data_IF_144150888429
#
_entry.id   IF_144150888429
#
_cell.length_a   1.000
_cell.length_b   1.000
_cell.length_c   1.000
_cell.angle_alpha   90.00
_cell.angle_beta   90.00
_cell.angle_gamma   90.00
#
_symmetry.space_group_name_H-M   'P 1'
#
loop_
_entity.id
_entity.type
_entity.pdbx_description
1 polymer ?
#
# COMPACT_ATOMS: atom_id res chain seq x y z
N UNK A 1 10.99 -11.29 30.54
CA UNK A 1 11.80 -10.59 28.73
C UNK A 1 10.87 -12.00 28.15
N UNK A 2 9.96 -11.75 27.15
CA UNK A 2 9.67 -12.85 26.34
C UNK A 2 9.96 -13.03 25.12
N UNK A 3 11.18 -12.33 24.76
CA UNK A 3 12.08 -12.39 23.77
C UNK A 3 13.51 -12.71 23.96
N UNK A 4 13.92 -13.62 22.96
CA UNK A 4 15.57 -14.12 22.69
C UNK A 4 16.03 -13.13 21.59
N UNK A 5 16.88 -11.87 22.56
CA UNK A 5 17.37 -11.09 21.48
C UNK A 5 19.18 -11.12 21.04
N UNK A 6 19.12 -11.05 19.96
CA UNK A 6 20.61 -11.53 19.39
C UNK A 6 21.02 -9.55 19.10
N UNK A 7 22.11 -9.43 19.10
CA UNK A 7 22.65 -8.56 18.61
C UNK A 7 22.81 -8.82 17.50
N UNK A 8 22.67 -8.31 16.06
CA UNK A 8 22.98 -8.36 14.98
C UNK A 8 23.49 -7.26 14.17
N UNK A 9 24.10 -7.05 13.20
CA UNK A 9 24.80 -5.71 12.95
C UNK A 9 23.89 -5.74 11.39
N UNK A 10 23.57 -4.02 11.20
CA UNK A 10 23.44 -3.94 9.91
C UNK A 10 23.77 -4.09 8.75
N UNK A 11 23.38 -4.01 7.56
CA UNK A 11 24.34 -4.08 6.62
C UNK A 11 25.18 -2.72 6.15
N UNK A 12 26.79 -3.23 6.34
CA UNK A 12 27.32 -1.85 6.21
C UNK A 12 28.31 -2.26 7.91
N UNK A 13 28.43 -2.98 8.61
CA UNK A 13 28.69 -3.20 9.55
C UNK A 13 29.16 -2.32 11.05
N UNK A 14 28.38 -1.22 10.69
CA UNK A 14 28.58 -0.02 11.68
C UNK A 14 27.80 0.27 12.94
N UNK A 15 26.26 -0.19 12.21
CA UNK A 15 25.11 -0.23 13.41
C UNK A 15 25.18 -1.40 13.90
N UNK A 16 24.80 -1.74 15.59
CA UNK A 16 24.35 -2.92 16.06
C UNK A 16 22.90 -2.30 16.02
N UNK A 17 21.92 -3.28 16.17
CA UNK A 17 20.51 -3.71 16.42
C UNK A 17 20.18 -4.84 17.29
N UNK A 18 19.36 -4.96 17.74
CA UNK A 18 18.57 -5.85 19.14
C UNK A 18 17.56 -6.93 18.10
N UNK A 19 17.85 -8.01 17.49
CA UNK A 19 17.10 -9.12 16.79
C UNK A 19 16.60 -10.10 17.29
N UNK A 20 15.03 -10.06 17.63
CA UNK A 20 14.62 -11.39 18.12
C UNK A 20 14.59 -12.14 17.44
N UNK A 21 14.78 -13.26 18.09
CA UNK A 21 15.06 -14.70 17.33
C UNK A 21 14.20 -15.65 17.76
N UNK A 22 13.89 -15.49 18.62
CA UNK A 22 12.86 -16.77 19.56
C UNK A 22 12.04 -15.95 20.76
N UNK A 23 10.62 -16.48 20.78
CA UNK A 23 9.69 -16.00 21.80
C UNK A 23 9.92 -16.51 23.27
N UNK A 24 9.79 -16.33 23.97
CA UNK A 24 9.77 -17.13 25.52
C UNK A 24 8.58 -16.92 26.08
N UNK A 25 8.17 -18.14 26.91
CA UNK A 25 7.14 -17.13 27.87
C UNK A 25 5.58 -17.55 27.35
N UNK A 26 5.69 -17.67 26.29
CA UNK A 26 4.80 -17.34 25.56
C UNK A 26 3.24 -17.94 25.87
N UNK A 27 3.47 -19.22 26.62
CA UNK A 27 2.27 -19.64 27.31
C UNK A 27 1.78 -18.99 28.45
N UNK A 28 2.86 -18.75 29.48
CA UNK A 28 2.66 -17.73 30.31
C UNK A 28 1.58 -16.62 29.97
N UNK A 29 2.48 -15.91 29.17
CA UNK A 29 2.20 -14.94 28.58
C UNK A 29 0.22 -15.17 28.13
N UNK A 30 0.31 -15.67 27.48
CA UNK A 30 -1.19 -16.43 26.90
C UNK A 30 -2.01 -16.70 28.49
N UNK A 31 -1.66 -16.97 29.19
CA UNK A 31 -2.68 -17.67 30.39
C UNK A 31 -2.60 -16.17 30.89
N UNK A 32 -1.81 -15.05 31.29
CA UNK A 32 -1.92 -13.99 31.83
C UNK A 32 -2.87 -12.90 31.34
N UNK A 33 -2.67 -13.10 29.62
CA UNK A 33 -3.81 -12.14 28.83
C UNK A 33 -5.29 -12.63 28.97
N UNK A 34 -5.43 -14.09 28.60
CA UNK A 34 -6.75 -14.92 28.62
C UNK A 34 -8.03 -14.47 29.21
N UNK A 35 -7.70 -14.29 30.93
CA UNK A 35 -8.64 -14.52 31.40
C UNK A 35 -9.19 -12.54 31.62
N UNK A 36 -8.59 -11.83 30.66
CA UNK A 36 -8.75 -10.28 30.28
C UNK A 36 -8.84 -9.75 29.02
N UNK A 37 -9.07 -11.17 27.94
CA UNK A 37 -9.23 -10.66 26.63
C UNK A 37 -9.90 -11.74 26.06
N UNK A 38 -10.82 -11.96 25.15
CA UNK A 38 -11.74 -12.43 24.31
C UNK A 38 -11.21 -12.36 23.08
N UNK A 39 -10.93 -13.51 22.11
CA UNK A 39 -10.48 -13.44 20.81
C UNK A 39 -11.18 -14.35 19.97
N UNK A 40 -11.56 -14.30 18.53
CA UNK A 40 -12.10 -14.96 18.11
C UNK A 40 -11.74 -14.68 16.55
N UNK A 41 -11.15 -15.51 15.48
CA UNK A 41 -10.79 -15.26 14.37
C UNK A 41 -11.72 -15.33 13.47
N UNK A 42 -12.07 -14.42 12.45
CA UNK A 42 -12.65 -14.65 11.08
C UNK A 42 -13.23 -16.09 10.71
N UNK A 43 -12.28 -16.68 10.63
CA UNK A 43 -12.25 -18.44 10.14
C UNK A 43 -13.50 -18.96 10.91
N UNK A 44 -13.17 -18.83 12.63
CA UNK A 44 -14.11 -19.49 13.71
C UNK A 44 -15.36 -18.77 13.85
N UNK A 45 -16.32 -17.98 12.87
CA UNK A 45 -17.40 -17.43 12.93
C UNK A 45 -17.62 -16.50 11.65
N UNK A 46 -17.26 -16.93 10.59
CA UNK A 46 -17.37 -16.05 9.53
C UNK A 46 -17.48 -17.18 8.27
N UNK A 47 -18.11 -17.40 6.95
CA UNK A 47 -17.92 -17.95 5.90
C UNK A 47 -17.25 -17.02 4.78
N UNK A 48 -16.17 -16.76 4.59
CA UNK A 48 -15.31 -15.72 4.14
C UNK A 48 -14.77 -16.75 3.05
N UNK A 49 -14.86 -15.88 1.46
CA UNK A 49 -13.93 -16.25 0.70
C UNK A 49 -12.72 -16.22 0.77
N UNK A 50 -11.78 -17.37 -0.19
CA UNK A 50 -10.00 -16.76 0.42
C UNK A 50 -10.07 -15.35 -0.53
N UNK A 51 -8.78 -14.92 0.46
CA UNK A 51 -7.79 -13.92 -0.23
C UNK A 51 -6.81 -14.62 -0.95
N UNK A 52 -6.70 -14.32 -2.58
CA UNK A 52 -5.64 -14.49 -3.68
C UNK A 52 -4.90 -13.18 -3.63
N UNK A 53 -3.20 -13.28 -3.61
CA UNK A 53 -2.59 -12.63 -3.93
C UNK A 53 -1.42 -13.02 -4.86
N UNK A 54 -1.83 -11.59 -5.64
CA UNK A 54 -0.43 -11.76 -6.99
C UNK A 54 0.56 -10.59 -6.92
N UNK A 55 1.18 -10.35 -7.81
CA UNK A 55 2.43 -9.05 -7.64
C UNK A 55 2.33 -8.89 -9.37
N UNK A 56 2.00 -7.99 -9.80
CA UNK A 56 1.97 -7.60 -11.37
C UNK A 56 3.28 -6.69 -11.23
N UNK A 57 4.73 -7.14 -11.72
CA UNK A 57 5.93 -6.77 -11.76
C UNK A 57 5.75 -4.86 -13.06
N UNK A 58 6.59 -3.96 -12.60
CA UNK A 58 6.22 -2.91 -13.17
C UNK A 58 8.12 -2.74 -13.59
N UNK A 59 8.08 -2.42 -15.24
CA UNK A 59 9.23 -1.94 -15.53
C UNK A 59 10.03 -0.31 -15.25
N UNK A 60 10.67 -0.20 -14.90
CA UNK A 60 11.11 1.37 -14.48
C UNK A 60 11.40 2.15 -15.84
N UNK A 61 11.05 3.24 -16.20
CA UNK A 61 11.26 3.76 -17.27
C UNK A 61 13.44 4.76 -17.61
N UNK A 62 13.82 4.79 -18.74
CA UNK A 62 15.44 5.18 -18.30
C UNK A 62 15.12 6.35 -17.27
N UNK A 63 14.77 7.13 -17.51
CA UNK A 63 14.56 8.43 -16.51
C UNK A 63 14.57 8.14 -15.05
N UNK A 64 13.46 7.11 -14.72
CA UNK A 64 13.49 6.55 -13.37
C UNK A 64 14.28 6.23 -12.85
N UNK A 65 14.80 4.95 -13.46
CA UNK A 65 15.81 3.84 -13.43
C UNK A 65 17.23 4.93 -13.20
N UNK A 66 17.58 6.10 -14.29
CA UNK A 66 19.01 6.73 -14.11
C UNK A 66 18.72 7.70 -12.28
N UNK A 67 17.31 8.69 -12.11
CA UNK A 67 16.92 8.77 -10.89
C UNK A 67 16.79 8.29 -9.61
N UNK A 68 16.36 7.01 -9.74
CA UNK A 68 16.90 5.85 -8.55
C UNK A 68 18.38 5.24 -8.62
N UNK A 69 18.65 4.93 -9.40
CA UNK A 69 20.21 4.98 -9.14
C UNK A 69 21.03 5.89 -8.44
N UNK A 70 21.21 7.01 -8.56
CA UNK A 70 21.37 8.70 -8.64
C UNK A 70 20.99 8.59 -6.82
N UNK A 71 20.11 8.23 -6.59
CA UNK A 71 19.16 8.28 -4.95
C UNK A 71 19.77 7.51 -4.55
N UNK A 72 19.78 6.14 -4.54
CA UNK A 72 20.38 4.92 -4.25
C UNK A 72 21.81 5.21 -3.70
N UNK A 73 22.71 5.80 -4.83
CA UNK A 73 23.88 5.98 -4.85
C UNK A 73 24.50 7.20 -3.40
N UNK A 74 23.55 8.36 -3.45
CA UNK A 74 23.77 8.78 -2.63
C UNK A 74 23.14 8.63 -1.28
N UNK A 75 22.09 7.89 -0.84
CA UNK A 75 21.57 7.58 0.15
C UNK A 75 22.84 6.28 1.02
N UNK A 76 23.41 5.75 -0.01
CA UNK A 76 24.64 4.47 0.47
C UNK A 76 25.94 5.03 0.60
N UNK A 77 26.19 6.36 -0.10
CA UNK A 77 27.22 7.10 0.37
C UNK A 77 27.23 7.57 1.79
N UNK A 78 25.94 8.59 2.05
CA UNK A 78 25.64 9.01 2.98
C UNK A 78 25.49 8.09 4.11
N UNK A 79 25.25 6.54 3.92
CA UNK A 79 25.81 5.59 5.00
C UNK A 79 26.69 4.98 5.31
N UNK A 80 28.13 5.31 4.38
CA UNK A 80 28.91 4.95 4.78
C UNK A 80 29.84 6.08 4.95
N UNK A 81 30.13 7.29 4.90
CA UNK A 81 30.33 8.21 5.35
C UNK A 81 30.49 8.88 6.61
N UNK A 82 29.68 7.88 7.70
CA UNK A 82 29.58 8.00 9.09
C UNK A 82 28.72 8.93 9.76
N UNK A 83 28.47 10.29 8.48
CA UNK A 83 27.65 11.15 9.81
C UNK A 83 26.85 10.18 10.03
N UNK A 84 26.18 10.84 11.45
CA UNK A 84 25.11 10.69 12.20
C UNK A 84 23.66 10.07 11.81
N UNK A 85 23.48 8.55 11.55
CA UNK A 85 22.05 9.11 10.44
C UNK A 85 20.99 8.62 11.69
N UNK A 86 20.08 9.33 11.23
CA UNK A 86 19.12 9.30 11.92
C UNK A 86 17.72 7.95 11.58
N UNK A 87 17.45 7.37 11.88
CA UNK A 87 16.28 6.16 11.39
C UNK A 87 15.32 7.28 10.48
N UNK A 88 15.39 8.83 10.67
CA UNK A 88 14.32 9.40 10.80
C UNK A 88 15.04 9.64 8.89
N UNK A 89 16.43 10.01 8.25
CA UNK A 89 17.19 10.72 7.43
C UNK A 89 17.06 9.20 6.64
N UNK A 90 17.29 8.32 7.14
CA UNK A 90 16.51 6.54 6.12
C UNK A 90 15.69 6.67 5.77
N UNK A 91 14.55 6.43 6.70
CA UNK A 91 13.24 6.94 6.15
C UNK A 91 12.76 7.77 5.17
N UNK A 92 13.04 8.38 5.26
CA UNK A 92 12.96 9.77 4.13
C UNK A 92 13.55 9.34 2.87
N UNK A 93 14.75 9.08 2.52
CA UNK A 93 15.59 8.24 1.29
C UNK A 93 13.99 6.79 1.19
N UNK A 94 14.21 6.29 2.00
CA UNK A 94 13.42 4.76 1.02
C UNK A 94 11.67 5.70 0.74
N UNK A 95 11.38 6.92 1.07
CA UNK A 95 10.21 7.16 1.08
C UNK A 95 10.45 7.98 -0.85
N UNK A 96 11.62 8.24 -0.58
CA UNK A 96 11.74 9.30 -1.59
C UNK A 96 12.23 8.11 -3.06
N UNK A 97 12.63 7.27 -2.67
CA UNK A 97 13.23 5.96 -4.05
C UNK A 97 11.90 5.82 -4.05
N UNK A 98 10.77 5.61 -3.28
CA UNK A 98 9.24 4.85 -3.52
C UNK A 98 8.15 5.85 -4.46
N UNK A 99 8.83 7.27 -3.83
CA UNK A 99 8.21 8.10 -5.33
C UNK A 99 8.86 8.09 -6.68
N UNK A 100 9.81 7.88 -6.46
CA UNK A 100 10.50 7.79 -8.26
C UNK A 100 9.89 6.42 -8.39
N UNK A 101 9.40 5.27 -8.08
CA UNK A 101 8.94 4.16 -8.43
C UNK A 101 7.17 4.50 -8.85
N UNK A 102 7.04 5.32 -8.16
CA UNK A 102 5.34 6.16 -8.69
C UNK A 102 5.38 7.09 -9.76
N UNK A 103 6.25 7.75 -10.53
CA UNK A 103 6.79 8.25 -11.09
C UNK A 103 6.66 9.87 -10.96
N UNK A 104 6.94 9.75 -9.69
CA UNK A 104 7.11 11.45 -9.34
C UNK A 104 8.06 11.37 -7.74
N UNK A 105 8.84 12.79 -8.30
CA UNK A 105 9.66 12.96 -7.02
C UNK A 105 9.74 14.10 -6.46
N UNK A 106 10.24 14.56 -5.18
CA UNK A 106 10.30 16.03 -4.59
C UNK A 106 11.66 16.63 -4.41
N UNK A 107 11.96 17.45 -5.00
CA UNK A 107 13.01 17.68 -4.97
C UNK A 107 13.36 18.80 -3.68
N UNK A 108 14.37 19.26 -3.13
CA UNK A 108 14.62 19.63 -1.46
C UNK A 108 14.07 21.12 -1.51
N UNK A 109 13.59 21.82 -2.37
CA UNK A 109 12.90 22.71 -2.60
C UNK A 109 11.61 22.88 -2.10
N UNK A 110 10.79 21.33 -2.00
CA UNK A 110 9.78 20.76 -1.96
C UNK A 110 8.83 20.18 -3.32
N UNK A 111 9.38 20.86 -4.64
CA UNK A 111 8.33 20.93 -5.75
C UNK A 111 8.58 19.32 -6.17
N UNK A 112 6.91 18.97 -6.49
CA UNK A 112 6.96 17.60 -7.37
C UNK A 112 7.36 17.58 -8.37
N UNK A 113 8.22 17.09 -9.05
CA UNK A 113 8.21 16.70 -10.59
C UNK A 113 8.01 15.52 -10.86
N UNK A 114 7.53 15.13 -12.01
CA UNK A 114 6.65 14.14 -12.24
C UNK A 114 7.75 13.62 -13.70
N UNK A 115 7.87 11.92 -13.27
CA UNK A 115 8.83 11.76 -14.29
C UNK A 115 7.97 10.47 -14.65
N UNK A 116 8.29 10.16 -16.00
CA UNK A 116 7.58 9.48 -17.04
C UNK A 116 7.62 7.48 -16.45
N UNK A 117 6.41 7.06 -16.27
CA UNK A 117 6.26 5.90 -15.34
C UNK A 117 5.55 4.87 -16.26
N UNK A 118 5.44 3.65 -16.07
CA UNK A 118 5.27 2.64 -16.97
C UNK A 118 4.03 2.44 -15.86
N UNK A 119 3.77 3.03 -14.46
CA UNK A 119 2.61 1.87 -13.21
C UNK A 119 1.28 2.67 -13.77
N UNK A 120 1.13 3.52 -14.62
CA UNK A 120 -0.25 4.07 -14.76
C UNK A 120 -0.28 3.44 -16.08
N UNK A 121 0.16 2.74 -16.96
CA UNK A 121 -0.17 1.76 -18.01
C UNK A 121 -0.45 0.65 -17.28
N UNK A 122 0.13 0.14 -16.67
CA UNK A 122 -0.15 -1.39 -16.17
C UNK A 122 -1.16 -1.72 -15.43
N UNK A 123 -1.61 -0.60 -14.43
CA UNK A 123 -2.90 -0.20 -13.97
C UNK A 123 -3.88 -0.27 -15.09
N UNK A 124 -3.94 0.20 -15.89
CA UNK A 124 -4.95 0.73 -17.23
C UNK A 124 -5.13 -1.04 -17.70
N UNK A 125 -4.10 -1.73 -18.06
CA UNK A 125 -4.19 -2.73 -19.27
C UNK A 125 -4.90 -3.50 -17.79
N UNK A 126 -4.36 -3.78 -16.36
CA UNK A 126 -5.57 -4.60 -15.15
C UNK A 126 -6.73 -3.67 -15.21
N UNK A 127 -6.91 -3.22 -15.60
CA UNK A 127 -8.45 -2.71 -15.24
C UNK A 127 -9.16 -3.09 -16.44
N UNK A 128 -8.67 -2.92 -17.40
CA UNK A 128 -9.49 -3.28 -18.91
C UNK A 128 -9.51 -4.81 -18.61
N UNK A 129 -8.52 -5.94 -18.37
CA UNK A 129 -9.03 -7.24 -18.08
C UNK A 129 -9.69 -7.54 -16.81
N UNK A 130 -10.05 -6.87 -16.44
CA UNK A 130 -10.82 -7.05 -15.06
C UNK A 130 -12.20 -6.36 -15.18
N UNK A 131 -13.08 -7.66 -14.40
CA UNK A 131 -14.85 -7.13 -14.59
C UNK A 131 -14.97 -6.94 -13.18
N UNK A 132 -16.39 -6.39 -12.92
CA UNK A 132 -17.05 -5.92 -11.42
C UNK A 132 -15.93 -4.61 -11.18
N UNK A 133 -16.51 -4.62 -9.80
CA UNK A 133 -15.72 -3.01 -9.09
C UNK A 133 -14.21 -3.81 -8.51
N UNK A 134 -13.42 -2.81 -8.34
CA UNK A 134 -12.34 -2.41 -8.60
C UNK A 134 -11.84 -1.76 -7.06
N UNK A 135 -10.88 -1.66 -6.42
CA UNK A 135 -10.29 -0.74 -5.28
C UNK A 135 -8.99 -0.53 -5.30
N UNK A 136 -8.58 0.94 -6.02
CA UNK A 136 -7.11 0.82 -6.13
C UNK A 136 -6.18 1.88 -4.75
N UNK A 137 -5.93 1.25 -3.95
CA UNK A 137 -5.08 1.37 -3.33
C UNK A 137 -3.70 2.52 -3.38
N UNK A 138 -3.38 3.93 -3.52
CA UNK A 138 -2.29 4.93 -3.76
C UNK A 138 -1.73 5.76 -2.55
N UNK A 139 -0.91 6.27 -2.05
CA UNK A 139 -0.05 6.37 -1.04
C UNK A 139 0.15 8.11 -1.39
N UNK A 140 0.38 7.91 -2.36
CA UNK A 140 0.21 9.58 -2.83
C UNK A 140 -0.66 10.17 -3.67
N UNK A 141 -1.27 11.67 -3.31
CA UNK A 141 -2.46 12.46 -3.94
C UNK A 141 -2.34 12.55 -5.56
N UNK A 142 -1.23 13.22 -5.91
CA UNK A 142 -0.85 12.89 -7.30
C UNK A 142 -1.45 12.05 -8.19
N UNK A 143 -0.74 11.08 -7.37
CA UNK A 143 -0.93 9.43 -8.44
C UNK A 143 -2.41 9.58 -8.01
N UNK A 144 -3.30 9.66 -7.18
CA UNK A 144 -4.84 9.36 -7.01
C UNK A 144 -5.86 10.04 -7.81
N UNK A 145 -5.18 11.55 -8.13
CA UNK A 145 -5.86 12.47 -9.46
C UNK A 145 -5.41 11.74 -10.53
N UNK A 146 -4.25 11.73 -11.03
CA UNK A 146 -3.97 10.87 -12.30
C UNK A 146 -4.19 9.59 -12.22
N UNK A 147 -4.49 8.68 -11.58
CA UNK A 147 -5.34 7.38 -11.80
C UNK A 147 -7.30 7.99 -11.91
N UNK A 148 -7.41 8.74 -11.29
CA UNK A 148 -8.92 9.17 -11.63
C UNK A 148 -8.93 9.37 -13.03
N UNK A 149 -8.43 10.70 -13.17
CA UNK A 149 -7.72 11.19 -14.92
C UNK A 149 -8.60 10.29 -16.07
N UNK A 150 -6.84 9.15 -15.70
CA UNK A 150 -6.77 8.56 -16.87
C UNK A 150 -8.29 7.55 -16.96
N UNK A 151 -8.91 7.06 -15.42
CA UNK A 151 -10.07 5.80 -15.83
C UNK A 151 -11.49 6.89 -16.31
N UNK A 152 -11.15 8.51 -15.81
CA UNK A 152 -12.11 9.12 -16.65
C UNK A 152 -11.89 9.18 -18.28
N UNK A 153 -10.88 9.13 -18.69
CA UNK A 153 -10.92 9.33 -20.22
C UNK A 153 -10.99 8.13 -20.47
N UNK A 154 -10.31 6.69 -20.09
CA UNK A 154 -11.24 5.36 -20.38
C UNK A 154 -12.14 5.18 -20.53
N UNK A 155 -13.08 5.05 -19.34
CA UNK A 155 -14.12 4.34 -18.77
C UNK A 155 -15.46 5.42 -18.69
N UNK A 156 -15.05 6.95 -18.91
CA UNK A 156 -15.63 7.71 -18.89
C UNK A 156 -15.70 8.04 -17.33
N UNK A 157 -16.29 9.84 -17.01
CA UNK A 157 -16.79 10.54 -16.07
C UNK A 157 -16.73 9.80 -14.55
N UNK A 158 -18.16 8.86 -15.26
CA UNK A 158 -19.05 8.71 -13.78
C UNK A 158 -18.59 7.06 -13.48
N UNK A 159 -17.04 6.51 -14.05
CA UNK A 159 -17.28 5.06 -13.87
C UNK A 159 -16.32 5.00 -12.23
N UNK A 160 -15.61 6.44 -11.83
CA UNK A 160 -15.12 6.17 -10.80
C UNK A 160 -15.61 7.18 -9.71
N UNK A 161 -14.78 7.22 -8.35
CA UNK A 161 -14.76 7.82 -7.30
C UNK A 161 -14.01 7.69 -6.89
N UNK A 162 -13.12 9.11 -5.90
CA UNK A 162 -11.91 9.07 -5.43
C UNK A 162 -12.14 9.37 -3.75
N UNK A 163 -11.59 8.53 -2.90
CA UNK A 163 -11.76 8.51 -1.58
C UNK A 163 -10.03 9.16 -0.71
N UNK A 164 -9.92 10.54 -0.83
CA UNK A 164 -8.99 10.89 0.20
C UNK A 164 -8.89 12.11 1.02
N UNK A 165 -7.82 12.68 1.39
CA UNK A 165 -8.08 13.69 2.07
C UNK A 165 -8.26 14.89 1.97
N UNK A 166 -8.26 15.01 0.10
CA UNK A 166 -8.62 16.25 -0.22
C UNK A 166 -10.39 16.34 -1.20
N UNK A 167 -10.76 15.19 -0.95
CA UNK A 167 -12.33 15.14 -1.03
C UNK A 167 -13.34 15.39 0.29
N UNK A 168 -14.29 16.21 -0.27
CA UNK A 168 -15.09 16.52 0.47
C UNK A 168 -15.99 15.33 1.62
N UNK A 169 -16.43 15.71 2.40
CA UNK A 169 -16.98 14.52 3.24
C UNK A 169 -18.07 13.88 3.09
N UNK A 170 -19.19 14.76 2.58
CA UNK A 170 -19.97 14.30 1.89
C UNK A 170 -20.03 13.53 0.43
N UNK A 171 -18.91 14.02 -0.16
CA UNK A 171 -18.37 13.34 -1.12
C UNK A 171 -18.26 11.76 -1.22
N UNK A 172 -17.60 11.82 -0.29
CA UNK A 172 -17.02 10.64 0.49
C UNK A 172 -18.19 9.80 0.88
N UNK A 173 -18.68 10.27 1.35
CA UNK A 173 -20.05 9.11 1.64
C UNK A 173 -21.38 8.32 0.45
N UNK A 174 -21.17 9.52 -0.35
CA UNK A 174 -21.87 8.93 -1.23
C UNK A 174 -21.13 8.50 -2.34
N UNK A 175 -19.48 8.54 -2.35
CA UNK A 175 -18.73 7.28 -3.35
C UNK A 175 -18.53 5.95 -2.03
N UNK A 176 -18.99 5.71 -1.22
CA UNK A 176 -19.11 4.18 -0.76
C UNK A 176 -20.13 4.20 -1.43
N UNK A 177 -21.47 4.45 -1.18
CA UNK A 177 -22.84 4.41 -1.48
C UNK A 177 -22.59 3.62 -2.62
N UNK A 178 -22.47 4.55 -4.14
CA UNK A 178 -22.55 4.25 -5.08
C UNK A 178 -21.69 3.22 -5.56
N UNK A 179 -20.18 3.15 -4.98
CA UNK A 179 -19.81 1.86 -5.16
C UNK A 179 -20.15 0.70 -4.85
N UNK A 180 -21.00 0.29 -3.49
CA UNK A 180 -21.54 -0.75 -2.72
C UNK A 180 -22.56 -1.09 -3.85
N UNK A 181 -23.39 -0.07 -4.66
CA UNK A 181 -24.28 -0.80 -5.46
C UNK A 181 -24.53 -1.13 -6.59
N UNK A 182 -24.64 -2.76 -6.88
CA UNK A 182 -23.79 -3.12 -8.20
C UNK A 182 -24.47 -2.88 -9.20
N UNK A 183 -25.58 -1.90 -9.12
CA UNK A 183 -26.25 -1.68 -10.80
C UNK A 183 -25.40 0.31 -11.05
N UNK A 184 -25.15 0.62 -10.15
CA UNK A 184 -24.69 2.14 -10.18
C UNK A 184 -23.06 1.89 -11.24
N UNK A 185 -23.21 2.36 -12.41
CA UNK A 185 -22.16 3.03 -13.20
C UNK A 185 -20.47 3.00 -12.28
N UNK A 186 -19.90 3.36 -10.68
CA UNK A 186 -19.28 3.23 -10.23
C UNK A 186 -18.25 2.47 -10.32
N UNK A 187 -17.41 1.72 -10.63
CA UNK A 187 -17.03 0.72 -11.20
C UNK A 187 -15.31 0.46 -10.51
N UNK A 188 -15.05 1.73 -9.77
CA UNK A 188 -13.21 2.02 -9.39
C UNK A 188 -13.74 2.62 -8.30
N UNK A 189 -13.22 2.71 -7.54
CA UNK A 189 -12.78 3.08 -5.68
C UNK A 189 -11.73 3.28 -6.05
N UNK A 190 -10.95 4.72 -6.27
CA UNK A 190 -9.40 5.10 -5.93
C UNK A 190 -9.58 5.79 -4.49
N UNK A 191 -8.68 5.38 -3.34
CA UNK A 191 -8.50 5.86 -2.34
C UNK A 191 -7.42 5.72 -1.90
N UNK A 192 -6.75 6.34 -0.47
CA UNK A 192 -5.30 6.24 0.34
C UNK A 192 -5.53 5.31 1.58
N UNK A 193 -4.76 4.32 1.84
CA UNK A 193 -4.80 3.30 2.58
C UNK A 193 -5.14 4.24 4.24
N UNK A 194 -4.11 5.40 4.27
CA UNK A 194 -3.98 5.94 5.60
C UNK A 194 -6.02 6.57 5.77
N UNK A 195 -5.98 7.09 5.04
CA UNK A 195 -7.74 7.86 4.69
C UNK A 195 -8.34 6.92 5.35
N UNK A 196 -8.10 6.11 4.91
CA UNK A 196 -9.53 4.14 4.86
C UNK A 196 -9.43 3.99 6.46
N UNK A 197 -8.87 4.79 7.61
CA UNK A 197 -9.01 4.56 9.10
C UNK A 197 -10.35 4.60 9.65
N UNK A 198 -11.35 5.38 8.58
CA UNK A 198 -12.89 5.53 9.49
C UNK A 198 -13.73 4.26 8.91
N UNK A 199 -13.59 3.19 9.23
CA UNK A 199 -14.00 1.51 9.46
C UNK A 199 -15.10 1.80 8.20
N UNK A 200 -14.86 1.90 6.84
CA UNK A 200 -15.32 1.80 5.77
C UNK A 200 -15.65 0.71 5.41
N UNK A 201 -16.32 -0.26 4.73
CA UNK A 201 -16.85 -1.68 4.37
C UNK A 201 -16.85 -1.36 2.35
N UNK A 202 -16.32 -2.07 1.64
CA UNK A 202 -15.96 -1.95 0.47
C UNK A 202 -16.26 -3.66 -0.42
N UNK A 203 -17.32 -3.91 0.31
CA UNK A 203 -17.41 -5.98 -0.17
C UNK A 203 -18.02 -6.15 -1.42
N UNK A 204 -18.31 -5.16 -2.27
CA UNK A 204 -18.77 -5.12 -3.49
C UNK A 204 -17.34 -5.62 -4.47
N UNK A 205 -16.46 -5.07 -4.08
CA UNK A 205 -15.11 -5.48 -4.67
C UNK A 205 -14.75 -6.79 -4.44
N UNK A 206 -14.56 -7.35 -6.04
CA UNK A 206 -13.71 -8.68 -6.19
C UNK A 206 -12.62 -8.66 -6.49
N UNK A 207 -11.90 -6.77 -6.50
CA UNK A 207 -10.05 -7.05 -6.74
C UNK A 207 -9.89 -5.66 -5.83
N UNK A 208 -8.64 -5.62 -5.58
CA UNK A 208 -7.93 -4.81 -4.68
C UNK A 208 -7.17 -4.51 -5.48
N UNK A 209 -6.72 -3.68 -5.80
CA UNK A 209 -5.24 -3.32 -6.25
C UNK A 209 -4.06 -2.08 -5.73
N UNK A 210 -3.18 -2.40 -5.00
CA UNK A 210 -2.03 -1.43 -4.64
C UNK A 210 -1.26 -0.76 -5.49
N UNK A 211 -1.73 0.26 -6.16
CA UNK A 211 -1.06 0.92 -7.27
C UNK A 211 0.26 1.50 -6.71
N UNK A 212 0.67 1.77 -5.33
CA UNK A 212 1.30 2.30 -4.38
C UNK A 212 1.51 1.25 -2.89
N UNK A 213 2.31 0.34 -2.68
CA UNK A 213 2.37 -0.38 -1.43
C UNK A 213 3.02 0.64 -0.43
N UNK A 214 2.40 0.50 0.97
CA UNK A 214 2.90 1.09 2.37
C UNK A 214 3.32 -0.41 3.27
N UNK A 215 4.54 -0.26 4.12
CA UNK A 215 5.56 -0.61 4.71
C UNK A 215 4.71 -0.77 5.75
N UNK A 216 3.78 -0.43 6.48
CA UNK A 216 2.94 -0.36 7.49
C UNK A 216 1.93 -1.78 7.01
N UNK A 217 2.36 -2.79 7.98
CA UNK A 217 1.86 -4.08 7.69
C UNK A 217 0.33 -3.93 8.88
N UNK A 218 0.05 -3.22 9.43
CA UNK A 218 -1.62 -2.94 10.31
C UNK A 218 -2.14 -2.05 9.16
N UNK A 219 -1.58 -0.87 8.54
CA UNK A 219 -2.86 -0.59 7.37
C UNK A 219 -2.61 -1.08 6.11
N UNK A 220 -1.76 -2.39 5.96
CA UNK A 220 -2.49 -3.15 4.91
C UNK A 220 -3.34 -4.49 5.09
N UNK A 221 -3.32 -4.87 6.79
CA UNK A 221 -4.28 -5.72 6.83
C UNK A 221 -5.71 -5.01 6.72
N UNK A 222 -5.61 -3.71 7.41
CA UNK A 222 -6.64 -2.88 7.78
C UNK A 222 -7.10 -2.97 6.15
N UNK A 223 -6.22 -2.44 5.17
CA UNK A 223 -6.75 -1.95 4.02
C UNK A 223 -7.26 -3.41 2.99
N UNK A 224 -7.05 -4.19 3.41
CA UNK A 224 -7.59 -5.70 2.79
C UNK A 224 -9.31 -5.70 3.48
N UNK A 225 -9.19 -5.75 4.73
CA UNK A 225 -10.00 -5.97 5.33
C UNK A 225 -11.42 -5.12 5.15
N UNK A 226 -10.87 -4.26 4.01
CA UNK A 226 -12.36 -2.84 3.62
C UNK A 226 -13.10 -4.22 2.47
N UNK A 227 -12.40 -5.20 1.74
CA UNK A 227 -12.94 -5.31 0.92
C UNK A 227 -12.89 -7.21 1.61
N UNK A 228 -12.35 -7.62 2.14
CA UNK A 228 -12.55 -8.42 2.85
C UNK A 228 -13.29 -8.98 4.05
N UNK A 229 -14.84 -8.25 4.38
CA UNK A 229 -15.42 -8.08 5.58
C UNK A 229 -16.72 -9.18 5.50
N UNK A 230 -17.50 -8.92 6.23
CA UNK A 230 -18.71 -10.03 6.79
C UNK A 230 -19.76 -9.16 5.47
N UNK A 231 -20.28 -9.89 4.41
CA UNK A 231 -21.11 -9.49 3.20
C UNK A 231 -19.99 -9.53 1.89
N UNK A 232 -18.42 -10.32 1.68
CA UNK A 232 -18.38 -10.40 1.05
C UNK A 232 -19.09 -11.89 0.42
N UNK A 233 -19.18 -12.15 -0.87
CA UNK A 233 -19.59 -13.49 -1.76
C UNK A 233 -18.40 -14.22 -2.53
N UNK A 234 -17.40 -13.28 -2.59
CA UNK A 234 -16.54 -13.73 -3.79
C UNK A 234 -15.07 -13.73 -3.36
N UNK A 235 -14.50 -14.54 -3.82
CA UNK A 235 -12.94 -14.50 -3.59
C UNK A 235 -12.35 -12.92 -4.44
N UNK A 236 -11.19 -12.65 -3.42
CA UNK A 236 -10.99 -11.06 -3.37
C UNK A 236 -9.54 -11.27 -4.11
N UNK A 237 -9.41 -10.98 -5.12
CA UNK A 237 -7.80 -10.63 -5.62
C UNK A 237 -7.40 -9.13 -5.38
N UNK A 238 -6.40 -9.81 -4.39
CA UNK A 238 -5.22 -8.30 -4.21
C UNK A 238 -3.93 -8.38 -5.06
N UNK A 239 -3.50 -7.51 -6.34
CA UNK A 239 -3.01 -7.04 -6.89
C UNK A 239 -1.93 -6.46 -6.33
N UNK A 240 -0.77 -6.42 -6.55
CA UNK A 240 0.61 -5.34 -5.72
C UNK A 240 1.31 -5.25 -7.28
N UNK A 241 1.44 -4.11 -7.69
CA UNK A 241 2.48 -3.19 -8.12
C UNK A 241 3.51 -2.86 -7.64
N UNK A 242 4.44 -3.70 -8.59
CA UNK A 242 5.94 -3.96 -7.99
C UNK A 242 6.77 -3.55 -9.10
N UNK A 243 7.52 -2.21 -9.00
CA UNK A 243 8.87 -2.22 -9.32
C UNK A 243 10.42 -2.93 -8.76
N UNK A 244 10.83 -3.65 -10.48
CA UNK A 244 11.38 -4.74 -10.18
C UNK A 244 12.62 -4.12 -9.89
N UNK A 245 13.98 -4.62 -8.76
CA UNK A 245 14.97 -4.42 -8.33
C UNK A 245 15.08 -3.34 -7.51
N UNK A 246 13.76 -2.66 -7.31
CA UNK A 246 13.35 -1.15 -6.41
C UNK A 246 13.01 -1.39 -4.61
N UNK A 247 12.96 -1.09 -4.05
CA UNK A 247 12.39 -1.03 -2.96
C UNK A 247 11.10 -1.76 -2.72
N UNK A 248 10.41 -1.55 -3.69
CA UNK A 248 9.01 -2.27 -3.78
C UNK A 248 8.45 -3.73 -3.10
N UNK A 249 10.23 -4.17 -3.47
CA UNK A 249 10.20 -5.72 -3.58
C UNK A 249 10.73 -6.50 -1.94
N UNK A 250 10.91 -5.17 -1.23
CA UNK A 250 11.47 -5.05 0.13
C UNK A 250 10.83 -5.45 1.21
#
# INVERSE_FOLDING_TARGET
>A
RYAVVITANAAGGTHKYQKIVKFKNLAQLGQLVSPHSYRILKKDCLDLPDKVFTKRPVELTDEQQKAYSEMKSTAMTMLHTGETLTAVNVLTQLIRLHQITCGHMKTDAGETVQLKNNRLTELMQILGETTGKVIIWANYIHDIVSIQKAINEEFGIDSSCSYYGGTKQEDRQACIKKFQDPENPIRFFIGNTQTGGYGITLTEASTVIYYSNNYDLEKRIQSEDRAHRIGQKNKVLYIDLVAKGTVDEK
#
